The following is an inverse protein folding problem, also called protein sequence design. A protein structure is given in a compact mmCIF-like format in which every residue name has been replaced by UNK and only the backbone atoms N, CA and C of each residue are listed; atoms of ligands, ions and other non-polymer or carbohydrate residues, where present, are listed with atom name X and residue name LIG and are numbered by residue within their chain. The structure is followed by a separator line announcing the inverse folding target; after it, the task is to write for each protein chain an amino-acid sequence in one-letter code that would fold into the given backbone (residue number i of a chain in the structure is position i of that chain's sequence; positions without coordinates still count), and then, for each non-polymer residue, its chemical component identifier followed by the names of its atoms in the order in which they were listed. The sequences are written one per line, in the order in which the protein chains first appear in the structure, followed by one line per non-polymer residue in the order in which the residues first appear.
data_IF_598798806764
#
_entry.id   IF_598798806764
#
_cell.length_a   1.000
_cell.length_b   1.000
_cell.length_c   1.000
_cell.angle_alpha   90.00
_cell.angle_beta   90.00
_cell.angle_gamma   90.00
#
_symmetry.space_group_name_H-M   'P 1'
#
loop_
_entity.id
_entity.type
_entity.pdbx_description
1 polymer ?
#
# COMPACT_ATOMS: atom_id res chain seq x y z
N UNK A 1 34.58 39.20 -10.06
CA UNK A 1 34.77 37.51 -10.29
C UNK A 1 33.94 36.76 -9.21
N UNK A 2 32.87 36.18 -9.82
CA UNK A 2 31.92 35.85 -9.67
C UNK A 2 31.72 34.51 -9.92
N UNK A 3 30.85 33.69 -9.10
CA UNK A 3 30.19 32.63 -9.23
C UNK A 3 31.10 31.57 -8.50
N UNK A 4 30.56 31.06 -6.79
CA UNK A 4 29.22 31.08 -6.83
C UNK A 4 28.94 29.30 -7.00
N UNK A 5 29.71 28.55 -5.99
CA UNK A 5 29.09 27.11 -5.76
C UNK A 5 28.87 27.02 -4.55
N UNK A 6 27.71 27.17 -4.12
CA UNK A 6 26.67 26.53 -3.09
C UNK A 6 26.05 25.48 -3.54
N UNK A 7 26.27 24.26 -3.70
CA UNK A 7 26.31 23.10 -3.35
C UNK A 7 24.64 22.47 -2.58
N UNK A 8 24.09 23.48 -2.59
CA UNK A 8 22.43 22.82 -1.82
C UNK A 8 21.67 22.01 -3.18
N UNK A 9 21.50 20.68 -2.15
CA UNK A 9 19.86 20.53 -3.34
C UNK A 9 20.30 18.53 -3.55
N UNK A 10 20.40 17.75 -2.71
CA UNK A 10 20.00 16.48 -2.34
C UNK A 10 18.19 15.86 -2.67
N UNK A 11 18.75 14.72 -3.86
CA UNK A 11 17.43 14.50 -4.20
C UNK A 11 16.07 15.10 -4.65
N UNK A 12 15.70 15.61 -5.96
CA UNK A 12 14.38 15.80 -6.83
C UNK A 12 14.20 14.76 -5.85
N UNK A 13 12.69 14.62 -5.01
CA UNK A 13 11.61 14.17 -4.42
C UNK A 13 10.95 13.66 -6.22
N UNK A 14 10.29 12.97 -6.63
CA UNK A 14 9.93 11.91 -7.69
C UNK A 14 8.64 12.52 -7.50
N UNK A 15 8.46 13.41 -9.24
CA UNK A 15 7.34 14.01 -8.75
C UNK A 15 5.46 13.70 -8.38
N UNK A 16 5.15 14.12 -7.57
CA UNK A 16 4.08 13.36 -6.68
C UNK A 16 2.88 12.41 -7.64
N UNK A 17 2.99 12.62 -8.58
CA UNK A 17 2.57 11.94 -9.05
C UNK A 17 3.27 10.24 -9.04
N UNK A 18 4.71 10.48 -9.89
CA UNK A 18 5.40 9.26 -9.96
C UNK A 18 5.46 8.81 -8.17
N UNK A 19 5.55 9.34 -7.24
CA UNK A 19 5.58 8.74 -5.68
C UNK A 19 4.20 8.00 -5.87
N UNK A 20 3.04 8.55 -5.81
CA UNK A 20 1.63 8.07 -5.65
C UNK A 20 1.69 6.35 -6.75
N UNK A 21 2.30 6.62 -8.10
CA UNK A 21 2.51 5.43 -8.89
C UNK A 21 3.28 4.31 -8.05
N UNK A 22 3.95 4.83 -7.54
CA UNK A 22 5.31 3.56 -6.62
C UNK A 22 4.76 2.94 -5.81
N UNK A 23 4.03 3.95 -4.70
CA UNK A 23 3.33 3.07 -3.58
C UNK A 23 2.34 2.22 -3.78
N UNK A 24 1.64 2.90 -4.92
CA UNK A 24 0.43 1.90 -5.14
C UNK A 24 0.31 1.01 -5.88
N UNK A 25 1.73 0.60 -6.89
CA UNK A 25 2.37 -0.83 -7.51
C UNK A 25 3.11 -1.84 -5.81
N UNK A 26 3.86 -0.79 -4.44
CA UNK A 26 4.02 -1.17 -3.43
C UNK A 26 2.73 -2.13 -2.79
N UNK A 27 1.79 -1.22 -2.93
CA UNK A 27 0.70 -2.01 -2.33
C UNK A 27 -0.09 -2.87 -2.97
N UNK A 28 -0.17 -2.99 -4.24
CA UNK A 28 -0.86 -3.87 -5.07
C UNK A 28 -0.24 -5.15 -4.41
N UNK A 29 1.18 -5.00 -5.03
CA UNK A 29 2.08 -6.23 -4.59
C UNK A 29 1.86 -6.82 -2.94
N UNK A 30 1.97 -6.17 -1.56
CA UNK A 30 1.89 -6.28 -0.19
C UNK A 30 0.63 -7.13 0.18
N UNK A 31 -0.83 -6.74 -0.30
CA UNK A 31 -1.67 -6.65 -0.18
C UNK A 31 -2.19 -7.89 -1.27
N UNK A 32 -2.12 -8.49 -2.34
CA UNK A 32 -2.53 -9.21 -3.22
C UNK A 32 -2.66 -10.47 -2.21
N UNK A 33 -2.03 -11.27 -1.72
CA UNK A 33 -2.13 -12.47 -1.15
C UNK A 33 -3.54 -12.09 0.08
N UNK A 34 -3.78 -11.35 0.87
CA UNK A 34 -4.60 -10.91 1.31
C UNK A 34 -5.98 -10.88 0.46
N UNK A 35 -6.11 -10.21 -0.64
CA UNK A 35 -7.44 -10.14 -1.26
C UNK A 35 -7.44 -11.13 -1.75
N UNK A 36 -6.77 -11.83 -2.34
CA UNK A 36 -6.85 -13.19 -2.74
C UNK A 36 -7.26 -14.16 -1.55
N UNK A 37 -7.40 -14.49 -0.66
CA UNK A 37 -7.95 -14.97 0.76
C UNK A 37 -9.01 -14.71 0.66
N UNK A 38 -9.66 -13.57 0.67
CA UNK A 38 -11.01 -13.00 1.22
C UNK A 38 -11.78 -13.42 0.17
N UNK A 39 -11.50 -13.05 -1.15
CA UNK A 39 -11.97 -14.09 -2.23
C UNK A 39 -12.30 -15.40 -2.21
N UNK A 40 -11.49 -15.88 -1.41
CA UNK A 40 -11.86 -17.32 -1.30
C UNK A 40 -12.67 -18.01 -0.38
N UNK A 41 -12.62 -17.03 0.80
CA UNK A 41 -13.26 -16.96 1.82
C UNK A 41 -15.16 -17.34 2.12
N UNK A 42 -15.20 -16.11 1.20
CA UNK A 42 -16.57 -15.88 0.32
C UNK A 42 -17.00 -16.92 -0.65
N UNK A 43 -16.59 -17.76 -1.05
CA UNK A 43 -16.96 -19.13 -1.48
C UNK A 43 -16.55 -20.38 -0.81
N UNK A 44 -15.81 -20.32 0.07
CA UNK A 44 -15.33 -21.43 0.86
C UNK A 44 -16.83 -22.32 1.19
N UNK A 45 -16.55 -24.02 1.46
CA UNK A 45 -16.89 -24.81 2.20
C UNK A 45 -16.86 -24.22 3.25
N UNK A 46 -18.03 -24.42 4.59
CA UNK A 46 -17.94 -24.11 6.08
C UNK A 46 -16.78 -24.84 6.78
N UNK A 47 -16.51 -25.86 6.58
CA UNK A 47 -15.49 -27.00 6.83
C UNK A 47 -13.87 -26.54 6.60
N UNK A 48 -13.52 -25.37 5.51
CA UNK A 48 -12.37 -24.57 5.65
C UNK A 48 -12.28 -23.49 6.25
N UNK A 49 -13.17 -22.92 6.38
CA UNK A 49 -12.97 -21.55 6.77
C UNK A 49 -11.65 -21.31 8.15
N UNK A 50 -11.65 -22.46 8.93
CA UNK A 50 -10.18 -22.68 10.15
C UNK A 50 -9.29 -22.02 9.37
N UNK A 51 -9.13 -22.66 8.14
CA UNK A 51 -8.10 -22.77 7.24
C UNK A 51 -7.07 -21.70 6.87
N UNK A 52 -8.07 -20.84 6.57
CA UNK A 52 -8.75 -19.66 5.43
C UNK A 52 -8.30 -18.44 6.72
N UNK A 53 -8.49 -18.41 7.92
CA UNK A 53 -8.58 -17.37 9.40
C UNK A 53 -6.97 -17.76 9.76
N UNK A 54 -6.26 -18.61 9.71
CA UNK A 54 -4.91 -18.91 9.84
C UNK A 54 -4.21 -18.21 8.44
N UNK A 55 -4.77 -18.20 7.14
CA UNK A 55 -3.80 -18.06 6.31
C UNK A 55 -4.17 -16.77 5.90
N UNK A 56 -4.75 -16.05 6.75
CA UNK A 56 -5.77 -14.75 6.21
C UNK A 56 -4.64 -13.72 7.34
N UNK A 57 -4.52 -13.78 8.23
CA UNK A 57 -3.79 -13.50 9.83
C UNK A 57 -2.40 -13.56 9.35
N UNK A 58 -1.79 -14.78 8.52
CA UNK A 58 -0.19 -15.04 8.30
C UNK A 58 -0.32 -13.65 6.94
N UNK A 59 -1.37 -13.64 5.97
CA UNK A 59 -1.12 -13.03 4.95
C UNK A 59 -1.37 -11.56 5.54
N UNK A 60 -1.99 -11.03 6.89
CA UNK A 60 -2.58 -9.67 7.09
C UNK A 60 -0.73 -8.96 7.56
N UNK A 61 0.06 -10.04 8.81
CA UNK A 61 1.19 -9.78 9.13
C UNK A 61 1.86 -9.52 8.03
N UNK A 62 2.25 -10.03 7.01
CA UNK A 62 3.00 -10.06 5.97
C UNK A 62 2.64 -8.72 4.84
N UNK A 63 1.84 -8.43 4.83
CA UNK A 63 1.32 -7.18 4.32
C UNK A 63 1.31 -6.17 5.33
N UNK A 64 1.10 -6.07 6.59
CA UNK A 64 1.72 -5.08 6.86
C UNK A 64 3.06 -4.42 7.83
N UNK A 65 4.28 -6.07 7.24
CA UNK A 65 5.51 -5.77 7.32
C UNK A 65 6.06 -4.81 6.06
N UNK A 66 5.24 -5.87 4.63
CA UNK A 66 5.77 -4.80 3.78
C UNK A 66 5.48 -3.89 3.60
N UNK A 67 4.30 -3.07 4.49
CA UNK A 67 3.46 -2.03 4.52
C UNK A 67 4.76 -0.92 5.06
N UNK A 68 5.46 -1.67 6.30
CA UNK A 68 5.91 -0.81 7.42
C UNK A 68 7.49 -0.19 6.33
N UNK A 69 7.95 -1.24 5.31
CA UNK A 69 8.96 -0.81 4.50
C UNK A 69 8.59 0.08 3.37
N UNK A 70 7.43 0.23 3.00
CA UNK A 70 6.73 1.56 1.81
C UNK A 70 6.89 2.60 2.69
N UNK A 71 6.17 2.91 4.33
CA UNK A 71 5.94 3.64 5.27
C UNK A 71 7.00 4.73 5.23
N UNK A 72 8.44 3.62 5.36
CA UNK A 72 9.29 3.92 5.54
C UNK A 72 10.54 4.71 4.61
N UNK A 73 10.30 4.46 3.24
CA UNK A 73 10.57 4.87 2.20
C UNK A 73 9.98 6.18 1.79
N UNK A 74 8.59 6.40 2.15
CA UNK A 74 7.51 7.41 1.53
C UNK A 74 6.90 8.43 2.57
N UNK A 75 7.10 7.89 3.61
CA UNK A 75 6.56 8.69 4.46
C UNK A 75 4.79 8.25 5.12
N UNK A 76 4.34 8.94 6.42
CA UNK A 76 3.37 8.68 6.81
C UNK A 76 2.26 9.29 5.62
N UNK A 77 1.22 9.00 4.99
CA UNK A 77 0.22 9.55 4.42
C UNK A 77 -0.75 10.37 5.18
N UNK A 78 -0.78 11.69 4.34
CA UNK A 78 -2.58 12.65 5.10
C UNK A 78 -3.59 12.24 4.33
N UNK A 79 -4.70 12.28 4.62
CA UNK A 79 -5.88 12.45 4.12
C UNK A 79 -6.02 13.01 2.51
N UNK A 80 -5.59 13.68 2.60
CA UNK A 80 -5.20 14.51 0.81
C UNK A 80 -4.72 13.39 -0.06
N UNK A 81 -3.78 13.04 0.88
CA UNK A 81 -2.20 11.83 -0.39
C UNK A 81 -2.79 10.65 -0.10
N UNK A 82 -3.79 10.56 0.68
CA UNK A 82 -4.40 8.90 0.67
C UNK A 82 -5.55 8.91 -0.30
N UNK A 83 -6.67 9.86 -0.32
CA UNK A 83 -7.03 10.01 -1.74
C UNK A 83 -6.42 10.25 -2.95
N UNK A 84 -5.49 10.69 -2.94
CA UNK A 84 -4.15 10.28 -4.42
C UNK A 84 -3.94 9.08 -4.60
N UNK A 85 -3.64 8.31 -3.71
CA UNK A 85 -3.32 7.08 -3.85
C UNK A 85 -4.24 6.01 -4.37
N UNK A 86 -5.46 6.55 -3.25
CA UNK A 86 -6.70 6.02 -3.97
C UNK A 86 -6.73 6.43 -5.20
N UNK A 87 -6.58 7.06 -5.64
CA UNK A 87 -7.31 7.34 -7.35
C UNK A 87 -6.23 5.92 -8.10
N UNK A 88 -5.03 5.87 -7.82
CA UNK A 88 -4.08 5.56 -8.63
C UNK A 88 -4.31 4.09 -8.20
N UNK A 89 -4.45 3.55 -6.80
CA UNK A 89 -4.89 2.21 -6.54
C UNK A 89 -6.19 1.62 -7.72
N UNK A 90 -7.15 2.39 -7.68
CA UNK A 90 -8.44 2.43 -8.32
C UNK A 90 -7.87 1.95 -9.74
N UNK A 91 -7.15 2.21 -10.44
CA UNK A 91 -7.02 2.41 -11.96
C UNK A 91 -5.79 1.11 -11.98
N UNK A 92 -5.19 0.28 -10.85
CA UNK A 92 -4.09 -0.48 -11.34
C UNK A 92 -4.88 -1.73 -9.79
N UNK A 93 -5.01 -1.43 -8.97
CA UNK A 93 -5.41 -2.57 -8.55
C UNK A 93 -6.89 -2.61 -7.37
N UNK A 94 -7.80 -2.28 -8.08
CA UNK A 94 -9.11 -1.76 -7.50
C UNK A 94 -9.70 -2.65 -6.54
N UNK A 95 -9.29 -3.85 -5.97
CA UNK A 95 -9.73 -4.58 -5.11
C UNK A 95 -9.10 -4.56 -3.81
N UNK A 96 -7.97 -3.79 -4.32
CA UNK A 96 -7.55 -2.56 -2.96
C UNK A 96 -7.77 -2.01 -2.63
N UNK A 97 -7.88 -1.04 -3.77
CA UNK A 97 -8.83 0.64 -3.72
C UNK A 97 -10.47 -0.28 -3.04
N UNK A 98 -11.08 -0.89 -3.06
CA UNK A 98 -12.60 -1.01 -2.88
C UNK A 98 -11.97 -1.34 -0.88
N UNK A 99 -10.73 -1.97 -0.34
CA UNK A 99 -10.89 -2.65 0.85
C UNK A 99 -10.16 -1.19 1.71
N UNK A 100 -11.36 0.18 1.72
CA UNK A 100 -10.71 1.38 2.43
C UNK A 100 -10.51 1.32 4.30
N UNK A 101 -10.70 0.36 4.51
CA UNK A 101 -10.57 -0.14 6.33
C UNK A 101 -9.39 -0.33 6.44
N UNK A 102 -8.73 -1.82 5.77
CA UNK A 102 -7.40 -2.26 5.62
C UNK A 102 -6.55 -1.07 5.09
N UNK A 103 -6.60 -0.55 3.82
CA UNK A 103 -5.81 0.42 3.42
C UNK A 103 -5.32 1.62 4.53
N UNK A 104 -6.33 2.01 5.53
CA UNK A 104 -6.34 2.91 6.67
C UNK A 104 -5.24 2.06 7.69
N UNK A 105 -5.75 0.88 8.34
CA UNK A 105 -4.94 -0.09 8.84
C UNK A 105 -3.59 -0.16 8.52
N UNK A 106 -3.52 -0.35 7.63
CA UNK A 106 -1.95 -0.48 7.14
C UNK A 106 -1.17 0.30 7.20
N UNK A 107 -1.43 1.60 7.07
CA UNK A 107 -1.01 2.97 7.25
C UNK A 107 -0.54 3.32 8.34
N UNK A 108 -1.35 2.95 9.50
CA UNK A 108 -1.36 3.35 10.76
C UNK A 108 -1.85 4.63 11.19
N UNK A 109 -3.66 4.59 10.26
CA UNK A 109 -4.68 5.85 10.63
C UNK A 109 -5.53 4.86 11.32
#
# INVERSE_FOLDING_TARGET
MLIGLAWHGCASEPPTSERFSRMADAYCECTAPLVRLNRQVDTAEHRRLPRYFKQIETAYEQARECMAVVIGQYGLLNGAEMDSLRQVLQQRCPAVADQRDLLQELLGQ
#
